data_IF_276371048685
#
_entry.id   IF_276371048685
#
_cell.length_a   1.000
_cell.length_b   1.000
_cell.length_c   1.000
_cell.angle_alpha   90.00
_cell.angle_beta   90.00
_cell.angle_gamma   90.00
#
_symmetry.space_group_name_H-M   'P 1'
#
loop_
_entity.id
_entity.type
_entity.pdbx_description
1 polymer ?
#
# COMPACT_ATOMS: atom_id res chain seq x y z
N UNK A 1 -60.07 -9.03 16.70
CA UNK A 1 -59.41 -8.77 18.37
C UNK A 1 -58.92 -9.72 18.69
N UNK A 2 -58.36 -9.10 19.57
CA UNK A 2 -57.01 -10.38 20.10
C UNK A 2 -57.66 -11.27 21.13
N UNK A 3 -56.67 -12.10 21.21
CA UNK A 3 -56.61 -13.08 22.19
C UNK A 3 -57.22 -14.10 22.59
N UNK A 4 -56.90 -15.74 22.62
CA UNK A 4 -56.49 -16.24 24.01
C UNK A 4 -56.01 -17.67 23.93
N UNK A 5 -54.57 -17.78 24.77
CA UNK A 5 -54.23 -18.85 25.60
C UNK A 5 -53.69 -20.15 24.83
N UNK A 6 -52.62 -20.85 24.91
CA UNK A 6 -52.03 -20.92 26.46
C UNK A 6 -50.91 -22.27 25.82
N UNK A 7 -49.91 -22.18 25.90
CA UNK A 7 -49.23 -22.76 27.36
C UNK A 7 -47.41 -22.91 27.40
N UNK A 8 -47.35 -22.24 28.04
CA UNK A 8 -45.54 -22.23 27.92
C UNK A 8 -44.78 -23.67 28.64
N UNK A 9 -43.97 -24.54 27.58
CA UNK A 9 -42.85 -25.28 28.22
C UNK A 9 -41.08 -24.61 27.75
N UNK A 10 -41.17 -23.88 28.36
CA UNK A 10 -39.47 -23.75 28.48
C UNK A 10 -39.02 -24.75 29.03
N UNK A 11 -37.94 -26.31 28.33
CA UNK A 11 -36.66 -26.71 28.53
C UNK A 11 -35.58 -25.33 29.04
N UNK A 12 -35.68 -26.02 30.58
CA UNK A 12 -34.33 -25.32 31.63
C UNK A 12 -33.23 -25.39 30.64
N UNK A 13 -33.09 -24.13 31.04
CA UNK A 13 -31.37 -23.80 30.58
C UNK A 13 -30.53 -24.36 31.85
N UNK A 14 -29.89 -25.34 31.72
CA UNK A 14 -29.07 -25.74 32.65
C UNK A 14 -27.69 -25.18 32.20
N UNK A 15 -26.85 -24.56 32.33
CA UNK A 15 -24.81 -24.55 31.95
C UNK A 15 -24.59 -25.86 32.82
N UNK A 16 -23.77 -26.44 32.52
CA UNK A 16 -22.39 -26.93 33.21
C UNK A 16 -21.96 -27.86 32.10
N UNK A 17 -20.46 -27.59 31.72
CA UNK A 17 -19.31 -28.44 31.34
C UNK A 17 -18.84 -27.57 30.19
N UNK A 18 -17.79 -26.78 30.18
CA UNK A 18 -16.32 -25.76 29.73
C UNK A 18 -15.58 -26.94 30.08
N UNK A 19 -15.67 -28.17 29.75
CA UNK A 19 -14.69 -29.26 30.26
C UNK A 19 -14.33 -29.73 29.12
N UNK A 20 -12.98 -29.40 28.59
CA UNK A 20 -11.90 -30.15 27.47
C UNK A 20 -12.70 -30.00 26.47
N UNK A 21 -12.95 -28.82 25.52
CA UNK A 21 -12.22 -29.29 24.21
C UNK A 21 -11.56 -29.57 23.80
N UNK A 22 -10.81 -30.83 24.23
CA UNK A 22 -9.51 -31.49 24.00
C UNK A 22 -9.12 -30.66 22.54
N UNK A 23 -7.56 -30.70 22.39
CA UNK A 23 -6.86 -30.77 21.67
C UNK A 23 -6.59 -31.78 20.56
N UNK A 24 -8.03 -31.60 19.65
CA UNK A 24 -7.60 -32.59 18.28
C UNK A 24 -8.23 -31.55 17.65
N UNK A 25 -7.74 -29.99 16.88
CA UNK A 25 -7.62 -29.61 15.50
C UNK A 25 -6.87 -31.10 14.76
N UNK A 26 -7.95 -32.19 13.76
CA UNK A 26 -7.83 -32.41 13.23
C UNK A 26 -7.21 -31.73 12.01
N UNK A 27 -5.83 -31.92 12.24
CA UNK A 27 -4.85 -31.34 10.56
C UNK A 27 -5.69 -32.19 9.23
N UNK A 28 -6.61 -31.07 8.66
CA UNK A 28 -7.25 -31.88 8.04
C UNK A 28 -6.05 -31.85 6.91
N UNK A 29 -5.23 -32.85 6.42
CA UNK A 29 -4.73 -32.25 5.30
C UNK A 29 -5.08 -32.69 4.40
N UNK A 30 -5.41 -31.57 3.18
CA UNK A 30 -5.92 -30.96 2.36
C UNK A 30 -4.88 -31.20 1.15
N UNK A 31 -4.70 -32.80 1.11
CA UNK A 31 -3.64 -32.91 -0.18
C UNK A 31 -4.52 -32.09 -0.98
N UNK A 32 -3.80 -30.88 -1.14
CA UNK A 32 -3.76 -30.02 -2.72
C UNK A 32 -3.55 -30.82 -3.65
N UNK A 33 -4.24 -31.61 -4.40
CA UNK A 33 -4.49 -32.21 -5.61
C UNK A 33 -3.42 -31.63 -6.58
N UNK A 34 -1.79 -31.70 -6.67
CA UNK A 34 -0.91 -30.97 -7.33
C UNK A 34 -1.19 -31.24 -8.32
N UNK A 35 -2.44 -29.90 -8.99
CA UNK A 35 -2.41 -29.91 -10.28
C UNK A 35 -1.55 -29.91 -10.95
N UNK A 36 -1.38 -30.97 -11.75
CA UNK A 36 0.07 -31.05 -12.90
C UNK A 36 -0.27 -29.73 -13.70
N UNK A 37 0.95 -29.47 -13.37
CA UNK A 37 1.40 -27.86 -14.50
C UNK A 37 1.07 -27.94 -15.51
N UNK A 38 0.45 -27.88 -16.46
CA UNK A 38 0.08 -27.65 -17.52
C UNK A 38 1.62 -27.55 -18.77
N UNK A 39 1.65 -28.31 -19.35
CA UNK A 39 2.93 -28.25 -20.30
C UNK A 39 3.55 -27.22 -20.68
N UNK A 40 2.17 -25.82 -21.28
CA UNK A 40 2.51 -24.82 -21.75
C UNK A 40 2.94 -23.80 -19.89
N UNK A 41 2.16 -23.95 -18.91
CA UNK A 41 2.80 -23.63 -17.42
C UNK A 41 4.60 -24.00 -17.10
N UNK A 42 4.58 -24.92 -17.75
CA UNK A 42 6.16 -25.17 -17.31
C UNK A 42 6.87 -24.94 -18.27
N UNK A 43 6.40 -24.78 -19.96
CA UNK A 43 7.48 -23.53 -20.70
C UNK A 43 7.61 -22.16 -19.98
N UNK A 44 7.01 -21.50 -19.95
CA UNK A 44 6.64 -20.29 -19.49
C UNK A 44 7.51 -20.09 -18.05
N UNK A 45 7.51 -21.00 -17.17
CA UNK A 45 8.09 -21.20 -15.94
C UNK A 45 9.57 -20.91 -16.07
N UNK A 46 9.70 -21.91 -16.81
CA UNK A 46 11.52 -22.45 -17.42
C UNK A 46 11.76 -21.45 -18.15
N UNK A 47 11.90 -20.95 -19.13
CA UNK A 47 11.90 -20.18 -20.33
C UNK A 47 11.47 -18.18 -20.52
N UNK A 48 10.45 -18.02 -20.24
CA UNK A 48 10.06 -16.64 -20.01
C UNK A 48 10.26 -16.13 -19.04
N UNK A 49 9.92 -16.89 -17.58
CA UNK A 49 10.03 -16.14 -16.04
C UNK A 49 11.34 -15.59 -15.74
N UNK A 50 12.57 -16.17 -16.20
CA UNK A 50 14.10 -15.50 -16.09
C UNK A 50 14.18 -14.29 -17.12
N UNK A 51 13.79 -14.41 -18.55
CA UNK A 51 13.81 -13.64 -19.49
C UNK A 51 12.92 -12.09 -19.22
N UNK A 52 11.98 -12.53 -18.90
CA UNK A 52 10.91 -11.49 -18.16
C UNK A 52 11.38 -10.48 -17.12
N UNK A 53 12.27 -11.32 -15.83
CA UNK A 53 13.09 -10.75 -14.78
C UNK A 53 14.10 -9.94 -15.35
N UNK A 54 14.97 -10.33 -16.25
CA UNK A 54 16.27 -10.29 -16.21
C UNK A 54 15.87 -8.57 -16.89
N UNK A 55 14.76 -8.67 -18.26
CA UNK A 55 14.73 -7.48 -18.83
C UNK A 55 13.69 -6.77 -17.89
N UNK A 56 12.80 -6.62 -17.09
CA UNK A 56 12.07 -5.79 -16.11
C UNK A 56 13.12 -5.15 -15.11
N UNK A 57 14.33 -5.72 -14.34
CA UNK A 57 15.33 -5.33 -13.86
C UNK A 57 16.44 -4.42 -14.14
N UNK A 58 16.83 -4.81 -15.45
CA UNK A 58 17.53 -4.19 -16.77
C UNK A 58 16.95 -3.12 -17.04
N UNK A 59 15.92 -2.65 -17.52
CA UNK A 59 15.02 -1.40 -17.33
C UNK A 59 14.71 -0.50 -16.51
N UNK A 60 14.99 -0.94 -14.77
CA UNK A 60 14.45 -0.80 -13.71
C UNK A 60 15.65 0.00 -13.80
N UNK A 61 16.87 -0.75 -13.59
CA UNK A 61 18.18 -0.46 -13.44
C UNK A 61 18.62 1.15 -14.24
N UNK A 62 17.83 0.98 -15.66
CA UNK A 62 18.58 2.37 -16.64
C UNK A 62 17.06 3.59 -16.32
N UNK A 63 16.22 2.80 -15.73
CA UNK A 63 15.38 4.10 -15.44
C UNK A 63 15.82 4.99 -13.92
N UNK A 64 16.40 4.41 -13.03
CA UNK A 64 17.18 4.55 -12.01
C UNK A 64 18.21 5.29 -12.09
N UNK A 65 19.29 5.21 -12.92
CA UNK A 65 20.60 5.86 -13.12
C UNK A 65 19.96 7.23 -13.85
N UNK A 66 19.21 7.01 -14.91
CA UNK A 66 18.49 8.13 -15.50
C UNK A 66 17.75 9.36 -14.56
N UNK A 67 17.09 8.90 -14.02
CA UNK A 67 16.47 9.48 -12.97
C UNK A 67 17.43 10.28 -11.52
N UNK A 68 18.40 9.52 -11.37
CA UNK A 68 19.12 10.18 -10.40
C UNK A 68 19.80 10.85 -11.11
N UNK A 69 20.43 10.63 -12.13
CA UNK A 69 20.96 11.60 -13.11
C UNK A 69 20.57 12.72 -13.65
N UNK A 70 19.09 12.98 -13.58
CA UNK A 70 18.42 13.81 -13.93
C UNK A 70 18.08 14.87 -12.29
N UNK A 71 17.71 14.04 -11.44
CA UNK A 71 17.86 14.56 -10.35
C UNK A 71 19.21 15.39 -9.40
N UNK A 72 20.37 14.73 -10.10
CA UNK A 72 21.08 15.61 -9.67
C UNK A 72 21.50 16.68 -9.99
N UNK A 73 20.84 17.27 -11.29
CA UNK A 73 21.02 18.29 -12.22
C UNK A 73 19.54 18.94 -11.58
N UNK A 74 18.62 18.50 -11.00
CA UNK A 74 17.98 19.30 -10.74
C UNK A 74 18.17 19.90 -9.39
N UNK A 75 18.66 19.10 -8.43
CA UNK A 75 19.34 19.90 -7.06
C UNK A 75 20.15 20.66 -6.78
N UNK A 76 20.84 20.92 -7.92
CA UNK A 76 21.83 21.92 -8.23
C UNK A 76 20.48 23.36 -8.64
N UNK A 77 20.02 22.97 -10.06
CA UNK A 77 19.13 24.92 -10.37
C UNK A 77 18.15 24.49 -9.01
N UNK A 78 17.45 24.04 -8.33
CA UNK A 78 16.58 24.46 -7.38
C UNK A 78 17.30 25.36 -6.16
N UNK A 79 18.31 25.18 -5.90
CA UNK A 79 18.78 25.78 -4.76
C UNK A 79 19.10 27.51 -5.05
N UNK A 80 19.63 27.52 -6.94
CA UNK A 80 19.51 28.81 -7.28
C UNK A 80 18.22 29.56 -7.42
N UNK A 81 16.61 28.70 -7.75
CA UNK A 81 15.50 29.37 -7.63
C UNK A 81 15.30 29.62 -6.58
N UNK A 82 15.37 28.97 -5.53
CA UNK A 82 14.98 29.37 -4.49
C UNK A 82 15.63 30.21 -2.86
N UNK A 83 17.26 30.39 -3.41
CA UNK A 83 17.93 32.06 -3.64
C UNK A 83 16.98 33.05 -4.22
N UNK A 84 17.01 32.76 -5.58
CA UNK A 84 16.39 34.02 -6.41
C UNK A 84 14.86 34.67 -5.82
N UNK A 85 13.85 33.17 -5.39
CA UNK A 85 13.05 33.64 -4.62
C UNK A 85 12.72 34.10 -3.59
N UNK A 86 13.68 34.05 -2.73
CA UNK A 86 13.81 34.59 -1.16
C UNK A 86 14.55 36.13 -1.25
N UNK A 87 15.09 36.58 -2.26
CA UNK A 87 15.42 37.70 -3.15
C UNK A 87 14.62 38.50 -3.27
N UNK A 88 13.63 37.79 -3.91
CA UNK A 88 12.03 38.42 -4.89
C UNK A 88 11.48 38.79 -3.68
N UNK A 89 11.29 38.05 -2.47
CA UNK A 89 10.05 37.95 -1.40
C UNK A 89 10.75 39.48 -1.01
N UNK A 90 12.26 39.62 -0.49
CA UNK A 90 12.58 40.74 0.48
C UNK A 90 12.46 41.84 -0.11
N UNK A 91 12.61 41.74 -1.49
CA UNK A 91 12.12 42.91 -2.16
C UNK A 91 11.04 43.60 -2.69
N UNK A 92 10.28 42.47 -2.31
CA UNK A 92 8.59 42.78 -2.28
C UNK A 92 8.43 43.43 -0.81
N UNK A 93 8.34 42.49 0.53
CA UNK A 93 8.26 43.33 1.47
C UNK A 93 9.30 45.00 1.66
N UNK A 94 10.23 45.44 0.99
CA UNK A 94 10.79 46.31 1.38
C UNK A 94 9.87 47.52 0.67
N UNK A 95 9.56 46.90 -0.53
CA UNK A 95 8.73 48.17 -1.50
C UNK A 95 7.23 47.97 -0.72
N UNK A 96 7.00 46.98 -0.56
CA UNK A 96 5.05 46.83 0.49
C UNK A 96 5.57 47.87 1.48
N UNK A 97 6.98 47.93 2.24
CA UNK A 97 6.80 48.73 3.50
C UNK A 97 6.97 50.42 3.02
N UNK A 98 7.60 50.65 1.92
CA UNK A 98 8.08 51.85 1.73
C UNK A 98 6.84 52.35 1.00
N UNK A 99 5.99 51.58 0.02
CA UNK A 99 4.64 52.71 -0.14
C UNK A 99 3.67 52.51 0.96
N UNK A 100 4.11 51.56 2.49
CA UNK A 100 2.89 51.78 3.09
C UNK A 100 3.70 53.44 4.16
N UNK A 101 4.87 53.93 4.32
CA UNK A 101 5.18 55.19 4.80
C UNK A 101 5.07 55.80 4.07
N UNK A 102 5.10 56.01 2.71
CA UNK A 102 4.23 57.17 1.78
C UNK A 102 2.98 57.49 1.81
N UNK A 103 2.06 56.54 2.20
CA UNK A 103 1.46 56.45 2.88
C UNK A 103 0.11 56.53 3.69
N UNK A 104 1.16 56.84 5.02
CA UNK A 104 1.16 57.38 6.40
C UNK A 104 1.62 59.06 6.89
#
# INVERSE_FOLDING_TARGET
MISTALTRLRPVIAPKSAYNRGLYSVSRRAYASKSQPSPTSQFYRTFTRPIAKTLLIAVFTYQLAYWTWVKLETDEVRAERDATIEKLETTIKEYDAATKAEKA
#
